data_IF_899714587000
#
_entry.id   IF_899714587000
#
_cell.length_a   1.000
_cell.length_b   1.000
_cell.length_c   1.000
_cell.angle_alpha   90.00
_cell.angle_beta   90.00
_cell.angle_gamma   90.00
#
_symmetry.space_group_name_H-M   'P 1'
#
loop_
_entity.id
_entity.type
_entity.pdbx_description
1 polymer ?
#
# COMPACT_ATOMS: atom_id res chain seq x y z
N UNK A 1 -40.85 8.90 -25.21
CA UNK A 1 -41.05 7.55 -25.79
C UNK A 1 -40.62 8.08 -27.27
N UNK A 2 -39.38 7.68 -27.79
CA UNK A 2 -38.74 7.94 -29.33
C UNK A 2 -37.49 7.34 -29.50
N UNK A 3 -37.59 6.30 -30.41
CA UNK A 3 -36.37 5.64 -30.28
C UNK A 3 -35.62 6.01 -31.75
N UNK A 4 -33.96 6.31 -31.04
CA UNK A 4 -32.98 6.40 -32.17
C UNK A 4 -32.16 5.73 -31.54
N UNK A 5 -31.24 4.61 -32.00
CA UNK A 5 -30.96 3.96 -33.76
C UNK A 5 -30.32 4.92 -34.59
N UNK A 6 -28.73 4.86 -33.82
CA UNK A 6 -27.70 4.72 -35.05
C UNK A 6 -26.46 4.50 -34.14
N UNK A 7 -25.88 3.13 -34.52
CA UNK A 7 -25.26 2.74 -35.71
C UNK A 7 -23.03 2.41 -34.92
N UNK A 8 -22.97 1.18 -35.12
CA UNK A 8 -21.84 0.65 -35.12
C UNK A 8 -20.89 1.01 -36.19
N UNK A 9 -19.60 1.64 -35.77
CA UNK A 9 -18.52 0.83 -36.36
C UNK A 9 -17.47 0.76 -35.77
N UNK A 10 -16.91 -0.57 -36.15
CA UNK A 10 -15.95 -1.11 -35.44
C UNK A 10 -14.38 -0.96 -36.18
N UNK A 11 -13.64 -0.17 -35.65
CA UNK A 11 -12.31 -0.30 -36.29
C UNK A 11 -11.21 -1.04 -35.84
N UNK A 12 -11.22 -2.10 -36.20
CA UNK A 12 -9.66 -2.71 -36.40
C UNK A 12 -8.98 -2.22 -37.08
N UNK A 13 -7.68 -1.53 -35.82
CA UNK A 13 -6.52 -1.31 -36.11
C UNK A 13 -5.27 -2.14 -35.88
N UNK A 14 -4.38 -2.21 -36.72
CA UNK A 14 -3.70 -3.93 -36.41
C UNK A 14 -2.26 -3.34 -35.51
N UNK A 15 -1.86 -4.48 -34.91
CA UNK A 15 -0.37 -4.15 -33.86
C UNK A 15 0.21 -3.99 -35.12
N UNK A 16 1.95 -3.79 -35.02
CA UNK A 16 2.95 -4.57 -35.43
C UNK A 16 3.72 -4.74 -34.11
N UNK A 17 3.68 -6.07 -34.38
CA UNK A 17 4.33 -6.55 -33.59
C UNK A 17 6.34 -6.65 -33.24
N UNK A 18 6.88 -5.71 -32.53
CA UNK A 18 8.06 -5.56 -32.80
C UNK A 18 8.98 -6.70 -31.57
N UNK A 19 9.61 -7.53 -32.16
CA UNK A 19 10.81 -8.55 -32.05
C UNK A 19 11.87 -7.86 -31.52
N UNK A 20 12.39 -8.24 -30.20
CA UNK A 20 13.35 -8.57 -29.70
C UNK A 20 13.81 -9.03 -29.84
N UNK A 21 14.94 -9.23 -30.51
CA UNK A 21 16.00 -10.56 -30.19
C UNK A 21 17.45 -9.66 -29.45
N UNK A 22 17.47 -10.47 -28.30
CA UNK A 22 18.57 -10.21 -27.41
C UNK A 22 19.87 -11.26 -27.33
N UNK A 23 20.65 -10.90 -28.12
CA UNK A 23 22.12 -11.60 -28.16
C UNK A 23 22.60 -11.68 -26.69
N UNK A 24 22.99 -13.58 -27.01
CA UNK A 24 23.74 -14.27 -25.78
C UNK A 24 24.73 -14.26 -26.16
N UNK A 25 25.54 -14.69 -25.16
CA UNK A 25 26.94 -14.79 -25.06
C UNK A 25 27.85 -14.43 -25.77
N UNK A 26 28.80 -13.26 -24.96
CA UNK A 26 30.06 -13.39 -25.49
C UNK A 26 30.28 -12.30 -23.85
N UNK A 27 31.72 -13.26 -23.18
CA UNK A 27 31.89 -12.67 -21.50
C UNK A 27 32.75 -13.48 -21.38
N UNK A 28 34.24 -13.47 -21.09
CA UNK A 28 35.38 -14.16 -21.18
C UNK A 28 35.34 -14.23 -19.99
N UNK A 29 35.87 -15.81 -19.52
CA UNK A 29 36.96 -16.02 -18.10
C UNK A 29 37.95 -15.41 -18.17
N UNK A 30 38.39 -14.82 -17.11
CA UNK A 30 39.90 -14.36 -16.73
C UNK A 30 39.50 -14.84 -15.01
N UNK A 31 40.63 -15.78 -14.53
CA UNK A 31 41.14 -16.40 -13.23
C UNK A 31 41.92 -15.34 -12.55
N UNK A 32 41.52 -14.54 -11.50
CA UNK A 32 42.32 -13.50 -10.87
C UNK A 32 42.40 -13.83 -9.11
N UNK A 33 43.82 -14.40 -8.68
CA UNK A 33 43.81 -14.88 -7.65
C UNK A 33 43.65 -13.68 -6.36
N UNK A 34 43.39 -13.81 -5.31
CA UNK A 34 43.76 -13.68 -3.82
C UNK A 34 44.15 -12.37 -3.72
N UNK A 35 42.97 -11.72 -2.74
CA UNK A 35 43.58 -10.75 -1.65
C UNK A 35 42.88 -11.10 -0.41
N UNK A 36 43.29 -12.00 0.40
CA UNK A 36 42.38 -12.20 2.06
C UNK A 36 42.77 -10.47 2.62
N UNK A 37 41.72 -10.26 4.03
CA UNK A 37 41.34 -9.58 4.84
C UNK A 37 40.92 -7.73 4.18
N UNK A 38 39.74 -7.29 4.57
CA UNK A 38 39.80 -6.74 5.80
C UNK A 38 38.32 -5.99 6.00
N UNK A 39 37.86 -6.66 7.25
CA UNK A 39 37.23 -5.54 8.06
C UNK A 39 35.33 -6.10 7.73
N UNK A 40 35.22 -6.68 8.61
CA UNK A 40 33.38 -6.85 8.91
C UNK A 40 32.61 -5.90 8.73
N UNK A 41 32.19 -5.36 7.95
CA UNK A 41 30.64 -4.62 7.83
C UNK A 41 29.73 -6.23 7.85
N UNK A 42 29.74 -6.65 9.63
CA UNK A 42 28.04 -6.55 10.23
C UNK A 42 27.34 -5.55 9.29
N UNK A 43 26.46 -6.06 8.30
CA UNK A 43 24.97 -5.46 8.18
C UNK A 43 24.02 -5.32 8.80
N UNK A 44 24.32 -4.88 10.27
CA UNK A 44 23.76 -4.62 11.30
C UNK A 44 23.34 -3.04 10.46
N UNK A 45 21.96 -2.88 11.13
CA UNK A 45 21.15 -1.31 10.66
C UNK A 45 20.88 -1.64 9.12
N UNK A 46 20.28 -2.48 8.79
CA UNK A 46 19.05 -1.67 7.77
C UNK A 46 18.09 -2.12 8.47
N UNK A 47 18.00 -1.72 10.12
CA UNK A 47 16.81 -1.33 10.84
C UNK A 47 16.18 -0.46 10.13
N UNK A 48 15.14 -0.82 9.21
CA UNK A 48 13.68 0.17 8.64
C UNK A 48 13.23 0.57 9.99
N UNK A 49 13.49 1.64 10.25
CA UNK A 49 13.53 2.37 11.79
C UNK A 49 11.81 2.59 11.47
N UNK A 50 11.47 1.78 12.45
CA UNK A 50 9.82 2.10 12.46
C UNK A 50 9.43 0.45 13.08
N UNK A 51 8.25 0.50 13.63
CA UNK A 51 7.82 -1.05 14.16
C UNK A 51 6.43 -0.45 13.48
N UNK A 52 6.74 -1.70 12.03
CA UNK A 52 5.21 -2.16 11.48
C UNK A 52 4.67 -3.05 11.94
N UNK A 53 3.15 -2.93 12.28
CA UNK A 53 2.35 -4.22 12.83
C UNK A 53 1.41 -4.37 11.71
N UNK A 54 1.50 -5.46 10.96
CA UNK A 54 0.12 -5.98 10.51
C UNK A 54 -1.40 -5.74 11.50
N UNK A 55 -2.35 -5.18 10.89
CA UNK A 55 -3.35 -5.02 11.83
C UNK A 55 -4.52 -6.40 11.48
N UNK A 56 -4.73 -6.79 10.26
CA UNK A 56 -5.17 -7.40 9.36
C UNK A 56 -5.35 -7.60 8.02
N UNK A 57 -6.28 -8.90 7.98
CA UNK A 57 -6.57 -8.67 6.86
C UNK A 57 -8.31 -9.02 6.78
N UNK A 58 -8.83 -8.75 5.48
CA UNK A 58 -10.44 -9.12 5.50
C UNK A 58 -10.17 -8.98 4.08
N UNK A 59 -11.37 -9.80 3.23
CA UNK A 59 -11.94 -10.11 2.00
C UNK A 59 -12.95 -9.60 2.05
N UNK A 60 -13.37 -8.84 1.08
CA UNK A 60 -15.07 -8.15 0.61
C UNK A 60 -15.23 -8.27 -0.90
N UNK A 61 -15.75 -8.78 -1.86
CA UNK A 61 -16.05 -8.86 -3.17
C UNK A 61 -14.95 -9.20 -3.95
N UNK A 62 -14.13 -9.72 -3.57
CA UNK A 62 -13.25 -10.31 -4.46
C UNK A 62 -11.89 -9.26 -4.09
N UNK A 63 -11.74 -8.59 -3.25
CA UNK A 63 -10.69 -7.67 -2.93
C UNK A 63 -10.32 -7.56 -1.66
N UNK A 64 -8.69 -8.02 -0.89
CA UNK A 64 -8.28 -8.24 0.18
C UNK A 64 -7.73 -7.02 0.79
N UNK A 65 -8.12 -6.78 1.45
CA UNK A 65 -7.66 -5.60 2.43
C UNK A 65 -6.72 -6.13 3.30
N UNK A 66 -5.11 -5.44 3.32
CA UNK A 66 -4.35 -5.47 4.48
C UNK A 66 -4.16 -4.38 4.53
N UNK A 67 -4.15 -4.21 6.37
CA UNK A 67 -4.04 -2.67 7.06
C UNK A 67 -2.42 -3.28 7.68
N UNK A 68 -1.97 -2.21 7.62
CA UNK A 68 -0.39 -2.05 8.45
C UNK A 68 -0.52 -0.77 9.11
N UNK A 69 0.17 -0.29 10.49
CA UNK A 69 0.63 0.65 10.93
C UNK A 69 1.68 0.40 11.64
N UNK A 70 2.75 1.81 10.61
CA UNK A 70 3.71 2.08 10.99
C UNK A 70 4.04 3.14 12.49
N UNK A 71 5.29 2.68 13.05
CA UNK A 71 5.56 3.98 14.48
C UNK A 71 6.28 4.97 13.80
N UNK A 72 5.77 5.69 13.24
CA UNK A 72 6.62 7.46 12.75
C UNK A 72 7.06 8.54 13.75
N UNK A 73 6.84 8.09 15.47
CA UNK A 73 6.69 9.23 16.32
C UNK A 73 8.24 9.62 16.12
N UNK A 74 9.13 9.11 16.56
CA UNK A 74 10.29 9.53 16.21
C UNK A 74 11.26 10.49 14.78
N UNK A 75 10.58 10.01 13.58
CA UNK A 75 10.87 10.76 12.84
C UNK A 75 10.28 12.32 12.43
N UNK A 76 8.97 11.70 12.99
CA UNK A 76 7.85 13.04 13.22
C UNK A 76 8.21 14.39 14.23
N UNK A 77 8.38 13.75 14.90
CA UNK A 77 9.04 14.60 16.24
C UNK A 77 9.97 15.10 15.85
N UNK A 78 10.89 14.31 15.39
CA UNK A 78 12.62 15.00 15.14
C UNK A 78 12.44 16.77 14.21
N UNK A 79 11.09 16.53 13.33
CA UNK A 79 10.39 17.03 12.10
C UNK A 79 9.48 18.52 12.88
N UNK A 80 9.74 18.40 14.39
CA UNK A 80 8.59 19.16 15.26
C UNK A 80 7.03 18.63 14.60
N UNK A 81 6.37 17.53 14.15
CA UNK A 81 5.36 17.22 14.07
C UNK A 81 4.75 16.36 15.07
N UNK A 82 3.36 16.57 15.35
CA UNK A 82 2.78 15.40 16.68
C UNK A 82 2.44 14.30 15.62
N UNK A 83 2.35 13.94 14.30
CA UNK A 83 1.75 12.40 14.04
C UNK A 83 2.97 11.67 14.36
N UNK A 84 2.08 10.15 14.62
CA UNK A 84 2.12 9.47 15.18
C UNK A 84 3.07 8.29 14.91
N UNK A 85 2.01 7.95 13.92
CA UNK A 85 1.98 6.34 12.98
C UNK A 85 1.21 6.63 11.66
N UNK A 86 1.96 6.26 10.50
CA UNK A 86 1.88 5.95 9.19
C UNK A 86 0.65 4.46 9.36
N UNK A 87 -0.67 5.18 8.89
CA UNK A 87 -1.63 4.30 8.47
C UNK A 87 -1.80 3.52 6.81
N UNK A 88 -1.38 2.57 6.79
CA UNK A 88 -1.61 1.70 5.65
C UNK A 88 -2.33 0.69 5.32
N UNK A 89 -3.17 0.71 3.97
CA UNK A 89 -3.92 -0.46 3.74
C UNK A 89 -3.62 -0.85 1.87
N UNK A 90 -3.23 -2.01 1.73
CA UNK A 90 -3.23 -2.54 0.52
C UNK A 90 -4.27 -3.20 0.67
N UNK A 91 -4.87 -3.08 -1.10
CA UNK A 91 -5.90 -3.23 -1.59
C UNK A 91 -5.50 -4.21 -2.70
N UNK A 92 -5.89 -5.63 -2.60
CA UNK A 92 -5.35 -6.49 -3.87
C UNK A 92 -6.57 -6.93 -4.43
N UNK A 93 -6.72 -6.97 -6.01
CA UNK A 93 -7.96 -7.85 -6.11
C UNK A 93 -7.13 -9.24 -6.95
N UNK A 94 -8.40 -10.22 -6.41
CA UNK A 94 -8.33 -11.87 -6.41
C UNK A 94 -8.10 -11.90 -7.77
N UNK A 95 -9.40 -11.59 -8.58
CA UNK A 95 -9.52 -11.72 -10.05
C UNK A 95 -7.77 -11.47 -10.93
N UNK A 96 -7.40 -10.56 -10.80
CA UNK A 96 -5.85 -10.12 -11.45
C UNK A 96 -4.79 -10.20 -10.79
N UNK A 97 -4.78 -10.54 -9.99
CA UNK A 97 -3.48 -10.66 -8.62
C UNK A 97 -3.02 -9.53 -8.67
N UNK A 98 -3.67 -8.61 -8.85
CA UNK A 98 -3.02 -7.02 -8.86
C UNK A 98 -3.36 -6.31 -7.81
N UNK A 99 -2.09 -5.40 -7.24
CA UNK A 99 -2.54 -4.59 -6.24
C UNK A 99 -3.01 -3.18 -6.91
N UNK A 100 -4.56 -2.70 -5.61
CA UNK A 100 -5.14 -1.31 -6.40
C UNK A 100 -4.50 -0.57 -5.93
N UNK A 101 -4.14 0.91 -6.52
CA UNK A 101 -3.58 1.90 -6.31
C UNK A 101 -4.54 3.40 -6.58
N UNK A 102 -5.62 2.85 -7.54
CA UNK A 102 -6.63 3.91 -7.99
C UNK A 102 -7.87 3.89 -7.22
N UNK A 103 -8.62 5.00 -7.33
CA UNK A 103 -9.93 4.64 -6.61
C UNK A 103 -9.63 6.06 -5.71
N UNK A 104 -11.08 5.97 -4.49
CA UNK A 104 -11.03 6.76 -3.55
C UNK A 104 -11.21 6.08 -2.54
N UNK A 105 -9.90 6.06 -1.34
CA UNK A 105 -10.19 5.58 -0.04
C UNK A 105 -10.02 6.33 0.64
N UNK A 106 -10.31 5.97 1.78
CA UNK A 106 -10.26 6.63 3.35
C UNK A 106 -10.72 6.02 4.46
N UNK A 107 -9.94 6.95 5.48
CA UNK A 107 -9.88 6.22 6.94
C UNK A 107 -10.55 6.46 7.56
N UNK A 108 -11.66 5.91 8.67
CA UNK A 108 -12.13 6.82 9.58
C UNK A 108 -11.51 5.91 11.29
N UNK A 109 -11.00 6.63 12.02
CA UNK A 109 -10.33 6.53 13.26
C UNK A 109 -11.39 6.17 14.42
N UNK A 110 -12.12 5.94 15.27
CA UNK A 110 -12.53 5.96 16.53
C UNK A 110 -11.15 5.52 17.46
N UNK A 111 -11.47 6.24 18.69
CA UNK A 111 -10.66 6.60 19.25
C UNK A 111 -11.06 5.65 20.67
N UNK A 112 -9.42 4.97 21.47
CA UNK A 112 -10.26 4.21 22.77
C UNK A 112 -11.28 5.05 23.53
N UNK A 113 -11.57 6.19 24.15
CA UNK A 113 -12.74 6.89 24.42
C UNK A 113 -14.11 6.38 23.38
N UNK A 114 -14.04 6.19 22.37
CA UNK A 114 -15.40 5.34 21.66
C UNK A 114 -15.44 7.01 20.46
N UNK A 115 -14.82 7.74 20.69
CA UNK A 115 -14.98 9.39 19.91
C UNK A 115 -14.18 8.78 18.49
N UNK A 116 -15.22 9.33 17.17
CA UNK A 116 -15.15 9.16 15.92
C UNK A 116 -14.38 10.19 15.51
N UNK A 117 -12.97 10.08 15.02
CA UNK A 117 -12.26 11.02 14.16
C UNK A 117 -12.86 11.75 12.79
N UNK A 118 -13.04 12.49 12.36
CA UNK A 118 -13.31 12.73 11.16
C UNK A 118 -12.06 11.71 9.77
N UNK A 119 -12.82 11.49 8.82
CA UNK A 119 -12.31 10.62 7.71
C UNK A 119 -11.31 11.26 7.38
N UNK A 120 -9.95 10.58 7.13
CA UNK A 120 -8.76 11.08 6.63
C UNK A 120 -9.06 10.54 5.00
N UNK A 121 -8.24 10.95 4.01
CA UNK A 121 -8.46 10.72 2.52
C UNK A 121 -6.93 9.82 2.77
N UNK A 122 -7.11 8.35 2.38
CA UNK A 122 -5.77 8.02 2.41
C UNK A 122 -5.10 7.95 0.69
N UNK A 123 -4.37 8.14 0.80
CA UNK A 123 -3.31 8.92 -0.73
C UNK A 123 -2.66 7.43 -1.03
N UNK A 124 -2.58 7.48 -2.52
CA UNK A 124 -2.39 6.21 -3.19
C UNK A 124 -0.83 6.07 -3.44
N UNK A 125 -0.41 5.20 -3.24
CA UNK A 125 1.32 5.11 -3.23
C UNK A 125 1.64 4.10 -3.45
N UNK A 126 2.57 3.76 -4.59
CA UNK A 126 3.18 2.46 -4.95
C UNK A 126 2.64 1.11 -4.49
N UNK A 127 1.30 0.64 -4.95
CA UNK A 127 0.20 -0.32 -4.69
C UNK A 127 -0.44 -0.61 -3.23
N UNK A 128 -0.51 0.38 -2.31
CA UNK A 128 -0.96 0.70 -1.74
C UNK A 128 -1.48 2.15 -1.34
N UNK A 129 -2.32 2.39 -0.31
CA UNK A 129 -3.18 3.54 0.14
C UNK A 129 -2.66 4.16 1.91
N UNK A 130 -1.67 5.29 1.47
CA UNK A 130 -1.58 5.52 2.87
C UNK A 130 -2.02 7.14 3.67
N UNK A 131 -1.99 6.70 4.87
CA UNK A 131 -1.84 8.64 5.61
C UNK A 131 -1.25 8.57 7.32
N UNK A 132 -0.89 9.59 7.64
CA UNK A 132 -0.34 9.80 8.47
C UNK A 132 -1.36 9.95 9.49
N UNK A 133 -1.21 9.37 10.65
CA UNK A 133 -2.82 9.94 11.89
C UNK A 133 -1.81 10.15 13.41
N UNK A 134 -2.44 10.88 14.14
CA UNK A 134 -2.09 10.57 15.81
C UNK A 134 -3.01 10.06 16.58
N UNK A 135 -2.42 8.68 17.46
CA UNK A 135 -2.89 8.25 18.15
C UNK A 135 -2.47 8.33 19.53
N UNK A 136 -2.60 9.66 19.71
CA UNK A 136 -1.98 9.85 21.25
C UNK A 136 -2.15 9.34 22.52
N UNK A 137 -2.89 8.41 22.57
CA UNK A 137 -3.54 7.83 23.85
C UNK A 137 -3.19 6.11 24.18
N UNK A 138 -3.02 5.25 25.09
CA UNK A 138 -3.56 4.05 24.96
C UNK A 138 -4.31 3.67 24.79
N UNK A 139 -4.68 2.43 24.51
CA UNK A 139 -5.81 1.44 24.71
C UNK A 139 -6.35 1.22 23.54
N UNK A 140 -7.76 0.24 22.70
CA UNK A 140 -8.51 -0.11 21.69
C UNK A 140 -8.60 1.17 20.44
N UNK A 141 -8.04 0.98 19.27
CA UNK A 141 -8.45 1.53 18.18
C UNK A 141 -9.17 1.16 17.34
N UNK A 142 -10.33 1.41 16.36
CA UNK A 142 -11.17 1.11 15.28
C UNK A 142 -10.83 1.53 13.83
N UNK A 143 -10.30 1.30 12.91
CA UNK A 143 -9.47 1.42 11.75
C UNK A 143 -10.96 1.10 10.90
N UNK A 144 -11.72 1.95 10.59
CA UNK A 144 -13.08 1.66 9.37
C UNK A 144 -12.04 2.29 8.09
N UNK A 145 -11.62 1.71 7.17
CA UNK A 145 -11.24 1.95 5.73
C UNK A 145 -12.79 1.80 5.10
N UNK A 146 -12.83 2.83 4.21
CA UNK A 146 -13.92 3.28 3.13
C UNK A 146 -13.64 3.10 1.65
N UNK A 147 -13.73 2.22 0.73
CA UNK A 147 -13.31 2.34 -0.42
C UNK A 147 -14.61 2.06 -1.59
N UNK A 148 -13.76 3.24 -2.56
CA UNK A 148 -14.71 2.94 -4.13
C UNK A 148 -13.46 3.20 -5.14
N UNK A 149 -13.32 1.72 -5.67
CA UNK A 149 -12.23 1.76 -6.62
C UNK A 149 -12.50 1.65 -7.91
N UNK A 150 -12.15 1.73 -9.11
CA UNK A 150 -12.65 1.71 -10.39
C UNK A 150 -13.34 1.13 -10.93
N UNK A 151 -13.93 -0.33 -10.52
CA UNK A 151 -15.03 -0.98 -10.41
C UNK A 151 -16.06 -0.33 -9.92
N UNK A 152 -16.14 0.26 -9.34
CA UNK A 152 -17.28 1.05 -8.93
C UNK A 152 -18.15 0.59 -7.84
N UNK A 153 -17.40 -0.44 -7.24
CA UNK A 153 -18.29 -1.04 -6.29
C UNK A 153 -17.54 -0.54 -4.55
N UNK A 154 -18.63 -0.15 -3.97
CA UNK A 154 -18.35 0.41 -2.48
C UNK A 154 -17.62 -1.46 -1.40
N UNK A 155 -16.85 -0.11 -0.82
CA UNK A 155 -16.22 -1.24 -0.05
C UNK A 155 -15.92 -0.45 1.45
N UNK A 156 -16.13 -1.36 2.72
CA UNK A 156 -15.98 -1.02 4.10
C UNK A 156 -14.95 -2.24 5.08
N UNK A 157 -13.71 -2.04 5.27
CA UNK A 157 -12.80 -2.85 5.79
C UNK A 157 -13.13 -2.35 7.43
N UNK A 158 -13.07 -3.06 8.44
CA UNK A 158 -12.60 -2.69 9.72
C UNK A 158 -11.65 -3.17 10.53
N UNK A 159 -10.17 -2.77 10.73
CA UNK A 159 -9.41 -3.09 11.61
C UNK A 159 -9.51 -2.77 13.18
N UNK A 160 -8.62 -3.56 13.84
CA UNK A 160 -8.65 -3.25 15.43
C UNK A 160 -7.16 -3.53 15.88
N UNK A 161 -6.72 -2.65 16.74
CA UNK A 161 -5.86 -2.70 17.36
C UNK A 161 -5.79 -2.05 18.84
N UNK A 162 -4.48 -2.26 19.86
CA UNK A 162 -4.55 -2.20 20.73
C UNK A 162 -3.00 -1.24 20.79
N UNK A 163 -3.28 -0.15 21.31
CA UNK A 163 -1.65 0.55 21.71
C UNK A 163 -1.50 -0.22 23.21
N UNK A 164 -0.38 -0.17 23.33
CA UNK A 164 0.30 0.01 24.90
C UNK A 164 0.48 1.01 25.68
N UNK A 165 0.42 0.92 26.98
CA UNK A 165 0.87 2.61 27.47
C UNK A 165 2.00 2.75 27.64
#
# INVERSE_FOLDING_TARGET
MMKKMTLMLLVFLALPMVAFASDCCAGNTTKVDSMEQHVGMKMDSMQMAGNEVMLGQQEIHGVTAMAHLKDVRQAMSEAGMTTTHHFMVMLHDQATDANLDQGSVAVKVTLPTGQQLPAIKLMGMQGHFGADVTLATPGEYTFTVGSMLVDGQKRVFTFKTVLPE
#
